data_IF_908675262790
#
_entry.id   IF_908675262790
#
_cell.length_a   1.000
_cell.length_b   1.000
_cell.length_c   1.000
_cell.angle_alpha   90.00
_cell.angle_beta   90.00
_cell.angle_gamma   90.00
#
_symmetry.space_group_name_H-M   'P 1'
#
loop_
_entity.id
_entity.type
_entity.pdbx_description
1 polymer ?
#
# COMPACT_ATOMS: atom_id res chain seq x y z
N UNK A 1 18.24 -18.33 12.83
CA UNK A 1 17.09 -18.23 13.25
C UNK A 1 16.39 -18.64 14.65
N UNK A 2 15.22 -18.28 14.58
CA UNK A 2 14.50 -18.69 15.55
C UNK A 2 14.26 -19.91 15.95
N UNK A 3 14.38 -20.62 17.20
CA UNK A 3 13.59 -22.27 16.78
C UNK A 3 12.75 -22.33 17.28
N UNK A 4 11.66 -21.39 17.79
CA UNK A 4 10.02 -20.61 18.10
C UNK A 4 10.02 -19.72 17.97
N UNK A 5 8.71 -19.61 17.54
CA UNK A 5 7.85 -18.12 17.80
C UNK A 5 7.44 -17.77 19.30
N UNK A 6 7.38 -16.70 19.34
CA UNK A 6 6.69 -16.10 20.63
C UNK A 6 5.10 -16.21 21.12
N UNK A 7 4.53 -16.31 19.79
CA UNK A 7 3.16 -16.99 19.19
C UNK A 7 2.08 -17.95 19.02
N UNK A 8 1.39 -18.71 19.84
CA UNK A 8 1.10 -19.75 19.76
C UNK A 8 0.35 -19.91 18.84
N UNK A 9 0.17 -21.23 17.75
CA UNK A 9 -0.65 -21.39 16.61
C UNK A 9 -2.15 -21.25 17.12
N UNK A 10 -2.80 -21.23 18.27
CA UNK A 10 -3.98 -21.01 18.58
C UNK A 10 -4.26 -19.32 19.38
N UNK A 11 -3.40 -18.91 19.45
CA UNK A 11 -3.16 -17.13 19.70
C UNK A 11 -3.43 -16.65 18.37
N UNK A 12 -2.87 -16.94 17.19
CA UNK A 12 -3.36 -16.25 15.47
C UNK A 12 -4.73 -15.76 15.43
N UNK A 13 -4.74 -14.75 14.81
CA UNK A 13 -6.02 -13.86 14.78
C UNK A 13 -6.12 -14.13 13.13
N UNK A 14 -7.62 -14.90 12.95
CA UNK A 14 -7.36 -15.17 11.25
C UNK A 14 -7.88 -13.46 10.53
N UNK A 15 -7.52 -13.86 9.28
CA UNK A 15 -7.44 -12.55 8.05
C UNK A 15 -8.68 -13.24 7.52
N UNK A 16 -9.74 -12.14 6.67
CA UNK A 16 -10.60 -12.33 5.99
C UNK A 16 -10.52 -12.50 4.16
N UNK A 17 -11.17 -13.22 3.82
CA UNK A 17 -11.04 -13.03 1.92
C UNK A 17 -12.19 -12.42 1.96
N UNK A 18 -12.48 -11.70 1.35
CA UNK A 18 -13.69 -10.66 0.04
C UNK A 18 -12.96 -10.33 -0.83
N UNK A 19 -13.97 -9.81 -1.73
CA UNK A 19 -14.03 -9.27 -3.24
C UNK A 19 -14.68 -8.31 -3.58
N UNK A 20 -14.16 -7.42 -4.59
CA UNK A 20 -14.87 -6.35 -5.08
C UNK A 20 -15.81 -6.69 -5.57
N UNK A 21 -17.07 -5.85 -6.30
CA UNK A 21 -18.24 -6.02 -6.69
C UNK A 21 -18.26 -5.23 -8.46
N UNK A 22 -19.14 -5.25 -9.05
CA UNK A 22 -19.24 -4.51 -10.14
C UNK A 22 -19.81 -3.23 -9.54
N UNK A 23 -20.17 -2.95 -8.56
CA UNK A 23 -20.65 -1.63 -8.49
C UNK A 23 -19.09 -0.79 -7.69
N UNK A 24 -18.02 -1.30 -7.12
CA UNK A 24 -16.97 -0.83 -6.92
C UNK A 24 -16.27 0.01 -8.33
N UNK A 25 -16.42 -1.04 -9.22
CA UNK A 25 -16.01 -0.55 -10.62
C UNK A 25 -16.44 1.23 -10.82
N UNK A 26 -18.04 0.75 -10.56
CA UNK A 26 -18.96 2.08 -11.07
C UNK A 26 -18.33 3.14 -10.49
N UNK A 27 -18.21 2.52 -8.77
CA UNK A 27 -18.00 3.94 -8.34
C UNK A 27 -16.34 4.77 -8.53
N UNK A 28 -15.49 3.84 -8.83
CA UNK A 28 -14.77 4.09 -9.00
C UNK A 28 -14.72 5.24 -10.49
N UNK A 29 -15.12 4.85 -11.09
CA UNK A 29 -15.60 5.29 -12.78
C UNK A 29 -16.31 6.39 -12.45
N UNK A 30 -16.98 6.69 -11.60
CA UNK A 30 -17.75 7.84 -11.53
C UNK A 30 -16.35 9.49 -11.07
N UNK A 31 -15.60 8.76 -9.94
CA UNK A 31 -14.73 9.50 -9.65
C UNK A 31 -13.20 9.74 -10.26
N UNK A 32 -13.02 8.86 -11.40
CA UNK A 32 -11.50 9.23 -12.02
C UNK A 32 -11.27 10.29 -12.91
N UNK A 33 -12.76 11.45 -12.88
CA UNK A 33 -12.11 12.87 -13.25
C UNK A 33 -11.59 13.47 -11.88
N UNK A 34 -11.61 12.88 -10.51
CA UNK A 34 -10.80 13.41 -9.38
C UNK A 34 -9.77 12.95 -9.10
N UNK A 35 -9.18 12.07 -10.17
CA UNK A 35 -8.03 11.47 -9.91
C UNK A 35 -6.84 12.26 -10.17
N UNK A 36 -5.77 12.87 -9.84
CA UNK A 36 -4.38 13.63 -10.21
C UNK A 36 -3.72 12.14 -10.75
N UNK A 37 -3.18 11.19 -9.95
CA UNK A 37 -2.78 10.42 -10.28
C UNK A 37 -2.36 9.06 -11.07
N UNK A 38 -3.76 9.35 -11.97
CA UNK A 38 -4.34 8.80 -13.08
C UNK A 38 -4.03 9.16 -14.46
N UNK A 39 -3.70 10.63 -13.92
CA UNK A 39 -3.93 11.68 -15.05
C UNK A 39 -1.70 11.73 -15.40
N UNK A 40 -1.79 11.17 -16.06
CA UNK A 40 -0.49 11.10 -17.00
C UNK A 40 0.46 12.08 -16.84
N UNK A 41 0.58 12.74 -16.00
CA UNK A 41 1.76 13.65 -15.59
C UNK A 41 3.08 13.90 -15.01
N UNK A 42 2.75 12.36 -13.73
CA UNK A 42 3.42 12.26 -13.29
C UNK A 42 4.64 10.70 -13.70
N UNK A 43 6.21 10.70 -13.38
CA UNK A 43 6.90 9.49 -13.25
C UNK A 43 6.68 8.71 -11.78
N UNK A 44 5.60 8.21 -11.82
CA UNK A 44 4.95 7.73 -10.61
C UNK A 44 6.14 6.10 -10.73
N UNK A 45 5.60 5.03 -10.34
CA UNK A 45 5.65 3.72 -10.15
C UNK A 45 6.04 3.13 -11.00
N UNK A 46 6.18 2.34 -12.25
CA UNK A 46 5.69 1.39 -12.91
C UNK A 46 4.61 0.79 -12.43
N UNK A 47 4.45 0.43 -11.65
CA UNK A 47 3.32 -0.83 -10.91
C UNK A 47 2.49 0.14 -9.40
N UNK A 48 1.42 0.77 -9.95
CA UNK A 48 0.65 1.94 -8.55
C UNK A 48 -0.84 0.81 -8.47
N UNK A 49 -0.14 0.16 -7.08
CA UNK A 49 -1.05 -0.70 -6.29
C UNK A 49 -2.95 -0.43 -6.42
N UNK A 50 -2.72 0.81 -6.73
CA UNK A 50 -4.30 1.37 -6.49
C UNK A 50 -5.46 0.61 -7.14
N UNK A 51 -6.49 0.75 -6.29
CA UNK A 51 -7.84 -0.24 -6.81
C UNK A 51 -8.18 0.11 -8.42
N UNK A 52 -8.34 1.73 -8.10
CA UNK A 52 -8.45 2.59 -9.55
C UNK A 52 -7.73 2.04 -10.37
N UNK A 53 -6.21 2.33 -10.19
CA UNK A 53 -5.13 1.97 -11.16
C UNK A 53 -5.28 0.31 -11.95
N UNK A 54 -5.63 -0.42 -11.13
CA UNK A 54 -6.12 -2.00 -11.49
C UNK A 54 -7.08 -2.43 -11.92
N UNK A 55 -8.55 -1.40 -12.28
CA UNK A 55 -9.51 -1.30 -12.67
C UNK A 55 -9.62 -0.75 -13.82
N UNK A 56 -8.73 0.56 -13.65
CA UNK A 56 -8.54 0.67 -15.35
C UNK A 56 -7.70 0.01 -16.03
N UNK A 57 -6.96 -0.63 -15.69
CA UNK A 57 -5.78 -2.20 -16.35
C UNK A 57 -6.48 -3.53 -16.79
N UNK A 58 -7.52 -3.76 -15.60
CA UNK A 58 -8.30 -4.52 -16.14
C UNK A 58 -9.86 -4.71 -15.49
N UNK A 59 -10.67 -4.01 -16.64
CA UNK A 59 -11.79 -3.73 -16.46
C UNK A 59 -12.46 -4.94 -16.03
N UNK A 60 -13.93 -4.90 -15.43
CA UNK A 60 -14.80 -6.11 -15.36
C UNK A 60 -14.00 -7.13 -14.96
N UNK A 61 -13.06 -6.96 -13.59
CA UNK A 61 -12.47 -8.17 -13.39
C UNK A 61 -12.46 -7.89 -11.58
N UNK A 62 -12.95 -9.39 -10.67
CA UNK A 62 -12.86 -9.22 -9.76
C UNK A 62 -11.46 -9.06 -9.25
N UNK A 63 -11.49 -8.21 -8.11
CA UNK A 63 -10.47 -8.31 -7.24
C UNK A 63 -10.39 -9.04 -5.92
N UNK A 64 -9.69 -9.48 -5.34
CA UNK A 64 -9.39 -9.88 -4.27
C UNK A 64 -9.44 -8.69 -2.86
N UNK A 65 -9.58 -9.08 -2.07
CA UNK A 65 -9.68 -8.06 -0.38
C UNK A 65 -9.03 -8.68 0.23
N UNK A 66 -8.19 -8.63 1.25
CA UNK A 66 -7.63 -9.47 2.46
C UNK A 66 -8.36 -8.37 3.64
N UNK A 67 -9.00 -8.78 4.26
CA UNK A 67 -9.13 -8.12 5.91
C UNK A 67 -8.02 -8.65 6.98
N UNK A 68 -6.95 -8.11 7.09
CA UNK A 68 -5.94 -7.91 8.02
C UNK A 68 -6.00 -7.26 9.46
N UNK A 69 -6.14 -7.57 10.30
CA UNK A 69 -6.33 -7.48 11.75
C UNK A 69 -5.11 -6.58 11.80
N UNK A 70 -5.00 -5.34 12.57
CA UNK A 70 -3.71 -4.57 12.65
C UNK A 70 -2.64 -4.72 14.10
N UNK A 71 -3.90 -5.94 15.21
CA UNK A 71 -3.23 -6.51 15.82
C UNK A 71 -3.85 -7.29 16.85
N UNK A 72 -3.51 -8.18 17.54
CA UNK A 72 -4.05 -9.43 18.03
C UNK A 72 -5.53 -9.08 19.02
N UNK A 73 -5.08 -7.22 19.44
CA UNK A 73 -6.47 -6.58 20.67
C UNK A 73 -6.91 -5.68 20.06
N UNK A 74 -6.85 -5.35 18.83
CA UNK A 74 -7.40 -4.09 17.70
C UNK A 74 -8.41 -4.76 16.85
N UNK A 75 -9.68 -3.88 16.92
CA UNK A 75 -10.59 -3.42 16.26
C UNK A 75 -10.22 -3.03 14.65
N UNK A 76 -9.39 -2.16 14.70
CA UNK A 76 -8.78 -1.82 13.34
C UNK A 76 -8.54 -3.07 12.42
N UNK A 77 -8.68 -3.18 11.48
CA UNK A 77 -8.75 -3.64 10.19
C UNK A 77 -8.40 -2.81 8.79
N UNK A 78 -7.30 -3.57 8.29
CA UNK A 78 -7.01 -3.15 7.09
C UNK A 78 -7.07 -3.73 6.25
N UNK A 79 -7.97 -3.17 5.07
CA UNK A 79 -8.30 -3.69 3.99
C UNK A 79 -7.45 -3.84 2.58
N UNK A 80 -6.50 -5.01 2.84
CA UNK A 80 -5.06 -5.21 1.89
C UNK A 80 -6.12 -5.19 0.71
N UNK A 81 -5.58 -4.46 -0.47
CA UNK A 81 -6.03 -4.48 -1.38
C UNK A 81 -7.02 -3.70 -2.54
N UNK A 82 -6.79 -2.81 -1.35
CA UNK A 82 -7.96 -1.86 -1.50
C UNK A 82 -7.18 0.24 -1.58
N UNK A 83 -6.01 -0.07 -1.35
CA UNK A 83 -4.76 1.41 -1.51
C UNK A 83 -6.21 2.27 -2.60
N UNK A 84 -6.19 3.73 -2.45
CA UNK A 84 -6.84 4.40 -2.81
C UNK A 84 -6.89 5.76 -2.73
N UNK A 85 -7.00 6.61 -3.94
CA UNK A 85 -7.00 7.94 -3.80
C UNK A 85 -8.33 8.89 -3.87
N UNK A 86 -9.17 8.65 -4.24
CA UNK A 86 -10.47 9.34 -4.22
C UNK A 86 -10.81 9.73 -3.07
N UNK A 87 -12.03 10.58 -3.17
CA UNK A 87 -12.43 11.89 -1.91
C UNK A 87 -12.98 10.67 -0.87
N UNK A 88 -12.87 11.05 0.61
CA UNK A 88 -13.49 10.33 1.25
C UNK A 88 -14.86 9.73 1.69
N UNK A 89 -15.44 9.94 0.91
CA UNK A 89 -17.30 9.81 0.67
C UNK A 89 -17.25 8.79 -0.45
N UNK A 90 -16.61 8.92 -1.83
CA UNK A 90 -16.24 8.08 -2.41
C UNK A 90 -15.50 6.67 -1.66
N UNK A 91 -14.93 6.51 -0.99
CA UNK A 91 -14.32 5.91 -0.17
C UNK A 91 -15.65 4.76 0.68
N UNK A 92 -15.62 5.74 1.14
CA UNK A 92 -16.98 4.54 2.35
C UNK A 92 -18.42 4.38 1.70
N UNK A 93 -18.82 4.84 0.28
CA UNK A 93 -19.26 4.30 -0.06
C UNK A 93 -18.85 3.03 -1.06
N UNK A 94 -17.83 2.87 -1.36
CA UNK A 94 -16.88 1.42 -2.37
C UNK A 94 -17.33 0.63 -1.48
N UNK A 95 -16.69 1.19 -0.02
CA UNK A 95 -16.26 0.07 1.10
C UNK A 95 -17.93 -1.03 1.18
N UNK A 96 -19.02 -0.23 1.68
CA UNK A 96 -20.02 -0.63 1.65
C UNK A 96 -20.55 -1.50 0.76
N UNK A 97 -20.49 -1.18 -0.67
CA UNK A 97 -20.32 -2.55 -1.87
C UNK A 97 -19.70 -3.69 -1.92
N UNK A 98 -18.38 -3.70 -0.77
CA UNK A 98 -17.83 -5.28 -0.55
C UNK A 98 -18.66 -6.19 0.24
N UNK A 99 -19.07 -7.65 -0.29
CA UNK A 99 -19.30 -8.13 1.09
C UNK A 99 -18.88 -8.33 1.89
N UNK A 100 -19.86 -8.53 3.37
CA UNK A 100 -19.19 -8.47 4.62
C UNK A 100 -19.08 -7.32 4.83
N UNK A 101 -18.95 -5.79 4.15
CA UNK A 101 -18.59 -4.65 4.80
C UNK A 101 -19.94 -3.41 4.42
N UNK A 102 -21.06 -3.87 4.39
CA UNK A 102 -22.33 -3.25 3.92
C UNK A 102 -22.14 -2.44 4.96
N UNK A 103 -21.64 -2.29 6.48
CA UNK A 103 -22.23 -1.69 7.90
C UNK A 103 -20.71 -1.44 8.06
N UNK A 104 -19.81 -1.19 7.06
CA UNK A 104 -18.26 -1.14 7.56
C UNK A 104 -18.91 0.51 8.21
N UNK A 105 -17.93 0.99 9.33
CA UNK A 105 -17.15 2.09 10.07
C UNK A 105 -15.76 2.86 9.46
N UNK A 106 -15.88 3.51 8.49
CA UNK A 106 -14.43 3.59 7.95
C UNK A 106 -13.63 4.96 8.97
N UNK A 107 -12.55 4.03 9.69
CA UNK A 107 -12.12 5.00 10.60
C UNK A 107 -10.98 6.50 9.97
N UNK A 108 -10.61 5.91 8.95
CA UNK A 108 -9.44 6.98 8.19
C UNK A 108 -9.53 6.83 6.82
N UNK A 109 -9.99 7.70 5.96
CA UNK A 109 -9.67 7.46 4.61
C UNK A 109 -8.55 7.25 4.16
N UNK A 110 -8.36 6.21 2.95
CA UNK A 110 -6.90 6.00 2.10
C UNK A 110 -6.80 6.87 1.56
N UNK A 111 -5.05 7.48 1.37
CA UNK A 111 -4.68 8.60 0.40
C UNK A 111 -3.25 7.95 0.24
N UNK A 112 -2.56 9.06 -0.94
CA UNK A 112 -1.65 8.72 -1.69
C UNK A 112 -0.79 9.81 -1.19
N UNK A 113 0.48 8.93 -0.77
CA UNK A 113 1.90 9.97 -0.47
C UNK A 113 2.85 10.34 -1.69
N UNK A 114 2.89 11.53 -1.85
CA UNK A 114 4.48 11.71 -2.78
C UNK A 114 5.26 12.44 -2.16
N UNK A 115 6.33 12.22 -2.09
CA UNK A 115 7.74 12.30 -1.60
C UNK A 115 8.98 12.13 -3.14
N UNK A 116 9.73 13.52 -2.78
CA UNK A 116 11.14 12.67 -3.48
C UNK A 116 12.18 12.16 -3.12
N UNK A 117 12.47 11.38 -3.81
CA UNK A 117 13.76 10.24 -3.43
C UNK A 117 14.99 11.04 -4.37
N UNK A 118 16.28 10.42 -3.68
CA UNK A 118 17.80 10.40 -4.73
C UNK A 118 17.64 9.28 -5.59
N UNK A 119 18.28 9.63 -6.44
CA UNK A 119 18.70 8.33 -7.50
C UNK A 119 19.86 7.94 -7.02
N UNK A 120 19.18 6.29 -6.90
CA UNK A 120 20.18 5.41 -6.10
C UNK A 120 21.63 4.80 -6.79
N UNK A 121 21.43 5.89 -8.45
CA UNK A 121 22.53 5.79 -8.89
C UNK A 121 23.79 6.35 -8.74
N UNK A 122 23.65 7.35 -7.91
CA UNK A 122 24.41 8.48 -7.18
C UNK A 122 24.88 7.61 -5.35
N UNK A 123 24.75 6.67 -5.38
CA UNK A 123 25.67 5.69 -4.49
C UNK A 123 26.45 4.08 -5.03
N UNK A 124 27.36 4.67 -4.32
CA UNK A 124 27.97 3.15 -4.38
C UNK A 124 27.64 2.25 -3.99
N UNK A 125 28.04 0.77 -4.28
CA UNK A 125 27.58 -0.29 -3.40
C UNK A 125 27.13 -0.25 -2.00
N UNK A 126 28.46 0.48 -1.23
CA UNK A 126 28.21 0.69 0.19
C UNK A 126 27.04 1.30 0.91
N UNK A 127 26.36 2.02 -0.41
CA UNK A 127 25.43 3.04 0.14
C UNK A 127 25.66 4.36 0.47
N UNK A 128 26.98 4.54 0.46
CA UNK A 128 27.77 5.90 0.48
C UNK A 128 27.77 6.99 -1.40
N UNK A 129 27.15 8.06 -0.44
CA UNK A 129 27.09 9.09 -1.61
C UNK A 129 28.56 9.15 -2.61
N UNK A 130 28.37 9.28 -3.56
CA UNK A 130 29.73 9.85 -4.66
C UNK A 130 30.10 11.08 -4.50
N UNK A 131 28.68 11.83 -3.88
CA UNK A 131 28.86 13.60 -4.12
C UNK A 131 29.49 13.78 -2.88
N UNK A 132 29.17 13.16 -1.34
CA UNK A 132 30.07 13.79 -0.26
C UNK A 132 30.31 13.00 0.39
N UNK A 133 31.40 12.60 0.97
CA UNK A 133 32.32 11.72 1.99
C UNK A 133 32.08 11.67 2.97
N UNK A 134 31.34 10.48 3.65
CA UNK A 134 30.76 10.12 4.80
C UNK A 134 29.24 10.12 4.89
N UNK A 135 28.54 10.46 3.61
CA UNK A 135 26.99 10.73 3.73
C UNK A 135 26.47 9.40 3.34
N UNK A 136 25.54 8.74 3.96
CA UNK A 136 25.00 7.30 3.81
C UNK A 136 23.27 7.77 3.52
N UNK A 137 22.95 7.37 2.72
CA UNK A 137 21.70 6.94 2.16
C UNK A 137 20.51 5.34 2.51
N UNK A 138 20.08 5.10 2.84
CA UNK A 138 18.90 4.00 3.08
C UNK A 138 17.38 4.31 3.14
N UNK A 139 16.41 2.98 2.49
CA UNK A 139 15.33 2.65 2.86
C UNK A 139 14.75 3.90 1.93
N UNK A 140 13.73 4.39 2.21
CA UNK A 140 13.04 5.25 1.33
C UNK A 140 12.99 6.32 0.58
N UNK A 141 14.37 7.05 0.87
CA UNK A 141 14.98 8.07 0.21
C UNK A 141 15.44 7.89 -1.02
N UNK A 142 15.90 6.22 -1.06
CA UNK A 142 16.46 5.74 -2.29
C UNK A 142 15.67 5.32 -3.64
N UNK A 143 14.35 5.68 -3.13
CA UNK A 143 13.13 5.05 -3.98
C UNK A 143 12.40 3.77 -3.61
N UNK A 144 12.74 3.14 -2.60
CA UNK A 144 12.27 1.58 -2.04
C UNK A 144 11.10 2.40 -1.77
N UNK A 145 10.31 0.84 -1.24
CA UNK A 145 8.64 1.18 -0.95
C UNK A 145 8.65 0.59 0.46
N UNK A 146 9.02 -0.55 0.43
CA UNK A 146 8.79 -1.59 1.68
C UNK A 146 9.82 -1.56 2.71
N UNK A 147 9.27 -1.96 3.63
CA UNK A 147 9.87 -2.21 5.21
C UNK A 147 10.80 -2.92 5.34
N UNK A 148 11.11 -4.07 4.22
CA UNK A 148 12.31 -5.37 4.14
C UNK A 148 13.50 -5.20 3.39
N UNK A 149 13.00 -4.22 2.50
CA UNK A 149 13.73 -3.51 1.29
C UNK A 149 14.04 -1.84 2.52
N UNK A 150 13.90 -1.74 3.01
CA UNK A 150 14.89 -0.80 3.80
C UNK A 150 15.21 -0.90 4.92
N UNK A 151 15.05 -2.30 5.64
CA UNK A 151 15.71 -2.76 6.75
C UNK A 151 17.40 -3.41 6.07
N UNK A 152 16.86 -3.82 4.90
CA UNK A 152 18.17 -4.39 4.33
C UNK A 152 18.79 -3.62 3.82
N UNK A 153 18.93 -2.25 3.29
CA UNK A 153 19.56 -1.24 3.44
C UNK A 153 20.51 -0.55 4.34
N UNK A 154 19.45 -0.22 5.47
CA UNK A 154 20.01 -0.27 6.91
C UNK A 154 20.96 -1.49 6.87
N UNK A 155 20.70 -2.57 7.16
CA UNK A 155 21.88 -3.35 8.09
C UNK A 155 22.98 -3.27 6.73
N UNK A 156 23.44 -2.94 5.46
CA UNK A 156 24.41 -3.23 5.23
C UNK A 156 25.09 -2.08 5.30
N UNK A 157 24.77 -0.91 6.29
CA UNK A 157 25.40 0.37 6.56
C UNK A 157 26.28 -0.45 7.76
N UNK A 158 26.26 -1.61 8.25
CA UNK A 158 26.88 -1.89 9.23
C UNK A 158 28.10 -2.89 9.16
N UNK A 159 28.39 -3.32 7.84
CA UNK A 159 28.97 -4.23 7.10
C UNK A 159 29.97 -3.47 6.10
#
# INVERSE_FOLDING_TARGET
>A
MNDNVWIKPEDQVPCHLTYTTPAVEQIIQENLHLNSHVKETSMGPRYCPSIESKILRFPGRRHQVWLEPEGADSEVIYPQGLSVTMPAEAQERLLREIPGLENVHMLRPGYGVQYDFMDPRQLRSSLESFLVQGLFLAGQINGTTGYEEAAAQVKQLFF
#
